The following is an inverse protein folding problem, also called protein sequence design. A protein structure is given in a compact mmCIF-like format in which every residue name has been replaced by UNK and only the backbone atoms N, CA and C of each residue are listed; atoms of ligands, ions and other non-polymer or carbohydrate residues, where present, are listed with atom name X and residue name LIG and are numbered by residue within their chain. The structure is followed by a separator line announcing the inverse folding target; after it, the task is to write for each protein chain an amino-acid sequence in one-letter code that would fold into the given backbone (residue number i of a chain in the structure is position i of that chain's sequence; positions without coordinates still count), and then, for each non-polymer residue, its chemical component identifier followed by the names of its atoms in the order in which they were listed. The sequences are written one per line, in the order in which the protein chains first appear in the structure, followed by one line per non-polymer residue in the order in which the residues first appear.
data_IF_614235202471
#
_entry.id   IF_614235202471
#
_cell.length_a   1.000
_cell.length_b   1.000
_cell.length_c   1.000
_cell.angle_alpha   90.00
_cell.angle_beta   90.00
_cell.angle_gamma   90.00
#
_symmetry.space_group_name_H-M   'P 1'
#
loop_
_entity.id
_entity.type
_entity.pdbx_description
1 polymer ?
#
# COMPACT_ATOMS: atom_id res chain seq x y z
N UNK A 1 -26.52 -12.31 -7.16
CA UNK A 1 -25.45 -11.33 -6.65
C UNK A 1 -25.02 -10.74 -7.43
N UNK A 2 -24.50 -9.23 -7.86
CA UNK A 2 -23.88 -8.43 -8.49
C UNK A 2 -22.64 -8.57 -7.85
N UNK A 3 -21.38 -8.76 -8.38
CA UNK A 3 -20.08 -8.79 -8.04
C UNK A 3 -19.62 -7.60 -8.19
N UNK A 4 -19.60 -6.43 -6.51
CA UNK A 4 -18.65 -5.44 -6.17
C UNK A 4 -17.36 -5.13 -7.09
N UNK A 5 -16.73 -5.01 -8.17
CA UNK A 5 -15.86 -4.19 -8.68
C UNK A 5 -14.94 -3.54 -7.74
N UNK A 6 -13.79 -4.52 -6.98
CA UNK A 6 -12.68 -3.70 -6.15
C UNK A 6 -11.78 -3.16 -6.71
N UNK A 7 -11.25 -1.57 -6.37
CA UNK A 7 -10.30 -0.64 -7.17
C UNK A 7 -9.25 -1.09 -5.91
N UNK A 8 -7.90 -1.91 -6.32
CA UNK A 8 -6.81 -1.86 -5.38
C UNK A 8 -5.79 -0.96 -5.92
N UNK A 9 -5.05 -0.49 -5.13
CA UNK A 9 -3.87 0.64 -5.36
C UNK A 9 -2.56 0.16 -5.00
N UNK A 10 -1.36 0.45 -5.98
CA UNK A 10 -0.38 0.26 -5.29
C UNK A 10 0.39 1.28 -4.66
N UNK A 11 1.00 1.07 -3.25
CA UNK A 11 1.27 2.06 -2.15
C UNK A 11 2.64 1.84 -2.18
N UNK A 12 3.66 2.36 -2.11
CA UNK A 12 5.15 2.48 -1.71
C UNK A 12 5.75 3.88 -0.54
N UNK A 13 5.01 3.97 -0.53
CA UNK A 13 5.11 5.63 1.04
C UNK A 13 3.96 6.04 1.30
N UNK A 14 4.21 6.48 2.41
CA UNK A 14 2.70 7.44 3.32
C UNK A 14 1.94 8.34 2.02
N UNK A 15 2.72 9.45 1.43
CA UNK A 15 1.96 10.32 0.81
C UNK A 15 1.15 9.23 -0.03
N UNK A 16 1.41 8.36 -1.00
CA UNK A 16 0.76 7.18 -1.98
C UNK A 16 -0.23 6.65 -1.46
N UNK A 17 -0.06 6.19 0.12
CA UNK A 17 -0.91 5.59 1.27
C UNK A 17 -2.47 6.82 1.07
N UNK A 18 -1.95 7.65 0.89
CA UNK A 18 -2.58 8.58 1.71
C UNK A 18 -3.40 9.16 0.05
N UNK A 19 -2.71 9.32 -1.17
CA UNK A 19 -3.65 9.84 -2.47
C UNK A 19 -3.98 8.57 -2.38
N UNK A 20 -4.11 7.08 -2.11
CA UNK A 20 -5.41 5.71 -2.43
C UNK A 20 -6.26 5.85 -1.70
N UNK A 21 -6.22 6.62 -0.43
CA UNK A 21 -7.26 6.67 0.54
C UNK A 21 -7.90 7.66 -0.13
N UNK A 22 -7.60 9.01 -0.77
CA UNK A 22 -8.74 10.01 -1.27
C UNK A 22 -9.06 9.52 -2.76
N UNK A 23 -8.30 8.78 -3.23
CA UNK A 23 -8.80 8.16 -4.35
C UNK A 23 -9.96 7.12 -4.38
N UNK A 24 -10.23 6.96 -3.09
CA UNK A 24 -11.58 5.78 -3.17
C UNK A 24 -11.12 4.25 -3.39
N UNK A 25 -10.00 4.22 -3.20
CA UNK A 25 -9.47 2.84 -3.14
C UNK A 25 -9.96 1.81 -2.32
N UNK A 26 -10.61 0.58 -2.54
CA UNK A 26 -11.13 -0.43 -1.66
C UNK A 26 -10.28 -1.34 -1.33
N UNK A 27 -8.86 -1.21 -1.44
CA UNK A 27 -8.20 -2.19 -1.52
C UNK A 27 -6.27 -1.36 -1.43
N UNK A 28 -5.16 -2.12 -0.64
CA UNK A 28 -3.93 -1.49 -1.66
C UNK A 28 -3.02 -2.72 -1.14
N UNK A 29 -2.02 -2.51 -2.29
CA UNK A 29 -0.85 -3.55 -2.06
C UNK A 29 0.56 -3.01 -1.66
N UNK A 30 1.21 -3.41 -1.09
CA UNK A 30 2.59 -2.42 -0.98
C UNK A 30 3.67 -3.60 -0.72
N UNK A 31 5.09 -3.54 -0.96
CA UNK A 31 6.00 -4.16 0.07
C UNK A 31 6.69 -4.16 1.10
N UNK A 32 7.01 -4.74 1.28
CA UNK A 32 7.40 -4.93 2.77
C UNK A 32 9.22 -5.66 2.91
N UNK A 33 10.11 -4.56 3.38
CA UNK A 33 11.47 -4.89 3.33
C UNK A 33 12.13 -5.42 2.31
N UNK A 34 13.06 -6.31 2.32
CA UNK A 34 13.85 -6.84 1.34
C UNK A 34 13.45 -7.75 0.41
N UNK A 35 12.21 -8.00 0.60
CA UNK A 35 11.65 -8.95 -1.03
C UNK A 35 10.86 -8.33 -1.67
N UNK A 36 11.87 -7.88 -2.34
CA UNK A 36 10.84 -6.84 -3.68
C UNK A 36 11.88 -7.15 -4.87
N UNK A 37 11.12 -7.72 -5.96
CA UNK A 37 11.85 -7.49 -7.89
C UNK A 37 12.53 -5.84 -8.08
N UNK A 38 12.08 -4.51 -7.03
CA UNK A 38 13.29 -3.33 -7.36
C UNK A 38 14.24 -3.50 -6.44
N UNK A 39 14.68 -4.10 -5.73
CA UNK A 39 16.04 -3.98 -4.89
C UNK A 39 17.05 -2.95 -5.23
N UNK A 40 16.76 -2.10 -5.86
CA UNK A 40 17.39 -0.65 -6.02
C UNK A 40 16.63 0.72 -5.63
N UNK A 41 15.61 0.56 -4.87
CA UNK A 41 14.46 1.37 -4.53
C UNK A 41 14.08 1.19 -2.64
N UNK A 42 15.02 0.69 -2.66
CA UNK A 42 15.24 -0.24 -0.55
C UNK A 42 14.78 1.23 0.17
N UNK A 43 14.83 2.31 -0.45
CA UNK A 43 14.12 3.74 0.27
C UNK A 43 12.94 4.30 0.76
N UNK A 44 11.80 3.31 -0.19
CA UNK A 44 10.75 4.13 -0.38
C UNK A 44 9.75 2.44 0.75
N UNK A 45 10.30 1.48 0.68
CA UNK A 45 9.25 0.44 1.01
C UNK A 45 9.15 0.53 2.64
N UNK A 46 8.00 -0.01 2.88
CA UNK A 46 7.25 0.25 4.72
C UNK A 46 7.72 -0.88 4.73
N UNK A 47 8.28 -0.81 6.17
CA UNK A 47 8.49 -1.98 7.24
C UNK A 47 7.70 -3.03 7.92
N UNK A 48 8.10 -3.70 8.58
CA UNK A 48 7.19 -4.68 9.02
C UNK A 48 6.81 -3.80 10.27
N UNK A 49 7.23 -3.27 10.74
CA UNK A 49 7.29 -2.04 11.85
C UNK A 49 5.96 -0.62 11.51
N UNK A 50 5.99 -0.70 10.32
CA UNK A 50 4.87 0.24 9.84
C UNK A 50 3.21 -0.32 10.02
N UNK A 51 3.60 -1.61 9.96
CA UNK A 51 2.10 -2.27 9.31
C UNK A 51 0.91 -1.80 10.89
N UNK A 52 1.06 -1.87 11.72
CA UNK A 52 0.44 -1.56 12.99
C UNK A 52 -0.38 0.49 12.41
N UNK A 53 0.64 0.84 11.61
CA UNK A 53 0.20 2.09 11.30
C UNK A 53 -0.77 2.10 9.96
N UNK A 54 -0.27 1.18 9.18
CA UNK A 54 -0.73 1.18 7.68
C UNK A 54 -2.29 1.06 7.70
N UNK A 55 -2.47 -0.01 8.99
CA UNK A 55 -3.77 -0.73 8.89
C UNK A 55 -4.77 -0.40 9.90
N UNK A 56 -3.94 1.06 10.28
CA UNK A 56 -4.83 2.12 11.05
C UNK A 56 -5.74 3.03 10.47
N UNK A 57 -4.84 3.47 9.58
CA UNK A 57 -5.06 4.16 8.01
C UNK A 57 -6.11 3.73 7.28
N UNK A 58 -6.20 3.01 7.61
CA UNK A 58 -7.03 2.06 6.13
C UNK A 58 -8.33 1.26 7.14
#
# INVERSE_FOLDING_TARGET
MQQKIEIMAPVGSYESLTAAIQGGADSVYFGVGNLNMRSRSSSQNFSVNDLPEITLRC
#
